data_IF_064316156715
#
_entry.id   IF_064316156715
#
_cell.length_a   1.000
_cell.length_b   1.000
_cell.length_c   1.000
_cell.angle_alpha   90.00
_cell.angle_beta   90.00
_cell.angle_gamma   90.00
#
_symmetry.space_group_name_H-M   'P 1'
#
loop_
_entity.id
_entity.type
_entity.pdbx_description
1 polymer ?
#
# COMPACT_ATOMS: atom_id res chain seq x y z
N UNK A 1 18.89 -14.26 -15.52
CA UNK A 1 17.61 -13.39 -16.21
C UNK A 1 16.65 -13.78 -15.58
N UNK A 2 16.08 -15.54 -15.20
CA UNK A 2 14.72 -15.81 -14.59
C UNK A 2 14.44 -14.95 -13.90
N UNK A 3 15.49 -15.07 -12.83
CA UNK A 3 14.86 -14.21 -11.25
C UNK A 3 14.77 -12.82 -11.65
N UNK A 4 15.64 -11.91 -12.50
CA UNK A 4 14.90 -10.65 -12.64
C UNK A 4 12.91 -10.56 -13.33
N UNK A 5 12.85 -11.16 -14.35
CA UNK A 5 11.44 -11.45 -14.67
C UNK A 5 10.61 -11.31 -13.67
N UNK A 6 10.98 -12.99 -13.02
CA UNK A 6 9.60 -13.00 -11.73
C UNK A 6 9.54 -11.72 -10.71
N UNK A 7 10.47 -10.79 -10.53
CA UNK A 7 10.65 -9.63 -9.92
C UNK A 7 9.45 -8.68 -10.14
N UNK A 8 9.58 -8.21 -12.10
CA UNK A 8 9.47 -7.85 -12.60
C UNK A 8 7.53 -7.98 -12.52
N UNK A 9 7.46 -9.39 -12.71
CA UNK A 9 5.91 -9.88 -13.03
C UNK A 9 5.41 -9.62 -11.71
N UNK A 10 5.67 -9.86 -10.44
CA UNK A 10 5.10 -9.49 -8.98
C UNK A 10 5.31 -7.76 -8.98
N UNK A 11 6.12 -6.96 -8.68
CA UNK A 11 6.45 -5.75 -8.86
C UNK A 11 5.19 -4.76 -9.03
N UNK A 12 5.00 -5.42 -10.96
CA UNK A 12 3.74 -5.22 -11.91
C UNK A 12 2.53 -5.31 -11.15
N UNK A 13 2.25 -6.17 -10.94
CA UNK A 13 1.20 -7.12 -10.69
C UNK A 13 0.64 -6.06 -8.59
N UNK A 14 1.85 -6.67 -8.18
CA UNK A 14 1.36 -5.35 -6.93
C UNK A 14 1.08 -3.47 -7.37
N UNK A 15 2.42 -3.50 -8.11
CA UNK A 15 1.50 -2.23 -8.50
C UNK A 15 0.32 -1.69 -9.04
N UNK A 16 0.18 -2.92 -10.05
CA UNK A 16 -2.00 -2.81 -9.86
C UNK A 16 -2.55 -2.33 -8.77
N UNK A 17 -2.27 -3.57 -8.59
CA UNK A 17 -3.40 -3.66 -6.90
C UNK A 17 -3.21 -2.70 -6.10
N UNK A 18 -1.96 -2.10 -6.15
CA UNK A 18 -1.97 -0.85 -5.29
C UNK A 18 -2.69 0.22 -5.37
N UNK A 19 -2.27 0.95 -6.92
CA UNK A 19 -2.91 1.58 -7.38
C UNK A 19 -4.57 1.48 -7.75
N UNK A 20 -5.06 0.29 -7.49
CA UNK A 20 -6.85 -0.10 -7.56
C UNK A 20 -7.23 0.39 -6.30
N UNK A 21 -6.81 -0.01 -5.05
CA UNK A 21 -6.92 -0.13 -3.97
C UNK A 21 -6.92 1.59 -3.60
N UNK A 22 -5.83 2.49 -3.92
CA UNK A 22 -6.26 4.01 -3.79
C UNK A 22 -7.21 4.29 -4.19
N UNK A 23 -7.93 3.87 -5.57
CA UNK A 23 -9.12 4.92 -6.17
C UNK A 23 -10.03 3.99 -5.47
N UNK A 24 -10.43 2.87 -5.06
CA UNK A 24 -11.32 2.69 -4.01
C UNK A 24 -11.12 3.34 -2.81
N UNK A 25 -9.99 3.54 -2.05
CA UNK A 25 -10.54 4.69 -0.93
C UNK A 25 -10.33 5.94 -1.65
N UNK A 26 -10.01 6.41 -2.38
CA UNK A 26 -10.54 7.59 -3.16
C UNK A 26 -12.00 8.15 -3.50
N UNK A 27 -12.68 7.13 -4.04
CA UNK A 27 -13.68 6.94 -3.87
C UNK A 27 -14.83 7.21 -2.87
N UNK A 28 -14.26 5.71 -1.94
CA UNK A 28 -15.03 6.05 -0.84
C UNK A 28 -15.14 7.41 0.06
N UNK A 29 -13.63 7.78 0.66
CA UNK A 29 -13.63 8.90 1.12
C UNK A 29 -14.51 10.00 0.01
N UNK A 30 -14.72 10.20 -0.96
CA UNK A 30 -15.58 11.20 -2.04
C UNK A 30 -17.18 10.44 -1.58
N UNK A 31 -17.17 9.62 -1.41
CA UNK A 31 -18.71 9.10 -0.90
C UNK A 31 -19.15 9.90 0.37
N UNK A 32 -17.57 9.67 1.23
CA UNK A 32 -18.03 10.23 2.41
C UNK A 32 -18.36 11.19 2.78
N UNK A 33 -17.34 12.02 2.06
CA UNK A 33 -17.96 14.21 2.22
C UNK A 33 -19.27 14.05 1.37
N UNK A 34 -19.65 13.67 0.51
CA UNK A 34 -20.94 13.61 -0.08
C UNK A 34 -22.26 13.61 1.51
N UNK A 35 -21.57 12.73 1.94
CA UNK A 35 -22.84 12.00 2.83
C UNK A 35 -22.76 13.34 4.43
N UNK A 36 -21.08 13.99 4.71
CA UNK A 36 -21.17 14.56 5.73
C UNK A 36 -22.18 15.33 6.06
N UNK A 37 -22.90 15.82 5.13
CA UNK A 37 -23.41 17.44 4.72
C UNK A 37 -25.42 17.23 5.29
N UNK A 38 -25.65 16.00 5.22
CA UNK A 38 -26.62 15.75 5.67
C UNK A 38 -26.92 14.75 7.16
N UNK A 39 -25.50 14.95 8.38
CA UNK A 39 -25.39 14.58 9.28
C UNK A 39 -25.80 16.10 10.52
N UNK A 40 -25.80 15.76 11.43
CA UNK A 40 -26.05 16.97 12.51
C UNK A 40 -24.49 17.60 12.38
N UNK A 41 -24.27 18.49 13.14
CA UNK A 41 -23.37 19.11 13.49
C UNK A 41 -22.38 18.23 14.61
N UNK A 42 -22.79 17.85 15.41
CA UNK A 42 -22.21 16.87 16.70
C UNK A 42 -21.71 15.28 15.35
N UNK A 43 -22.43 14.57 14.50
CA UNK A 43 -22.40 13.71 14.28
C UNK A 43 -20.87 13.92 12.99
N UNK A 44 -21.11 14.98 12.29
CA UNK A 44 -20.03 15.80 10.87
C UNK A 44 -18.90 15.59 11.80
N UNK A 45 -18.70 15.92 13.35
CA UNK A 45 -17.64 16.40 13.78
C UNK A 45 -16.92 14.77 14.09
N UNK A 46 -17.53 13.98 14.53
CA UNK A 46 -17.25 12.64 14.92
C UNK A 46 -16.86 11.68 13.98
N UNK A 47 -17.46 11.73 12.59
CA UNK A 47 -17.12 10.59 11.65
C UNK A 47 -16.27 11.46 10.97
N UNK A 48 -15.91 12.92 10.55
CA UNK A 48 -14.28 13.70 9.95
C UNK A 48 -13.38 13.08 11.17
N UNK A 49 -13.37 12.95 12.53
CA UNK A 49 -12.02 12.12 13.21
C UNK A 49 -12.05 11.07 13.18
N UNK A 50 -13.65 10.04 13.03
CA UNK A 50 -13.51 8.28 12.13
C UNK A 50 -12.26 8.43 10.91
N UNK A 51 -12.78 9.05 10.20
CA UNK A 51 -12.23 9.36 8.41
C UNK A 51 -10.56 9.53 8.60
N UNK A 52 -10.02 10.43 9.46
CA UNK A 52 -8.97 10.56 9.53
C UNK A 52 -7.96 9.39 10.29
N UNK A 53 -8.65 9.18 11.48
CA UNK A 53 -8.26 7.99 11.87
C UNK A 53 -8.14 6.94 11.11
N UNK A 54 -9.05 6.75 10.19
CA UNK A 54 -9.02 5.50 9.39
C UNK A 54 -8.12 5.87 8.32
N UNK A 55 -7.52 7.01 7.73
CA UNK A 55 -6.68 7.05 6.88
C UNK A 55 -5.28 6.67 7.29
N UNK A 56 -5.01 6.79 9.32
CA UNK A 56 -3.51 6.27 9.55
C UNK A 56 -3.52 4.94 9.70
N UNK A 57 -2.49 4.07 8.61
CA UNK A 57 -2.25 2.67 8.84
C UNK A 57 -0.62 3.37 9.47
N UNK A 58 -0.18 2.71 10.70
CA UNK A 58 0.90 2.72 11.43
C UNK A 58 1.47 1.30 11.07
N UNK A 59 2.84 1.75 10.82
CA UNK A 59 3.97 0.36 10.48
C UNK A 59 3.45 -0.85 11.61
N UNK A 60 3.45 -0.91 12.82
CA UNK A 60 2.67 -2.21 13.23
C UNK A 60 1.56 -3.38 12.85
N UNK A 61 0.63 -1.76 12.70
CA UNK A 61 -1.00 -2.42 11.79
C UNK A 61 -0.60 -3.26 10.64
N UNK A 62 0.13 -2.48 9.87
CA UNK A 62 0.77 -2.82 8.17
C UNK A 62 1.64 -4.34 8.82
N UNK A 63 2.07 -4.17 9.46
CA UNK A 63 3.18 -5.18 9.80
C UNK A 63 2.11 -6.95 10.23
N UNK A 64 1.30 -6.49 10.76
CA UNK A 64 0.54 -7.29 11.20
C UNK A 64 -0.31 -7.65 9.98
N UNK A 65 -0.93 -7.10 9.26
CA UNK A 65 -1.70 -7.38 8.31
C UNK A 65 -1.36 -8.22 6.91
N UNK A 66 0.03 -7.67 7.05
CA UNK A 66 1.12 -8.60 5.81
C UNK A 66 1.89 -9.88 6.64
N UNK A 67 1.30 -10.19 8.00
CA UNK A 67 1.45 -11.53 8.33
C UNK A 67 0.14 -12.48 8.35
N UNK A 68 -0.82 -11.34 8.57
CA UNK A 68 -2.16 -12.42 8.37
C UNK A 68 -2.27 -12.73 7.00
N UNK A 69 -2.25 -12.05 5.84
CA UNK A 69 -2.23 -12.42 4.30
C UNK A 69 -1.68 -13.29 3.98
N UNK A 70 0.56 -13.69 4.79
CA UNK A 70 0.77 -14.52 4.70
C UNK A 70 0.27 -16.26 5.25
N UNK A 71 -0.30 -15.90 6.05
CA UNK A 71 -0.87 -17.32 6.70
C UNK A 71 -1.53 -17.93 5.99
N UNK A 72 -2.98 -17.05 4.43
CA UNK A 72 -3.71 -17.37 3.84
C UNK A 72 -3.38 -16.94 2.57
N UNK A 73 -2.43 -18.42 1.87
CA UNK A 73 -2.14 -17.77 0.19
C UNK A 73 -3.24 -18.19 -0.97
N UNK A 74 -4.54 -17.63 -0.37
CA UNK A 74 -5.55 -17.89 -1.80
C UNK A 74 -6.64 -16.99 -1.05
N UNK A 75 -6.63 -16.07 -0.26
CA UNK A 75 -7.82 -15.02 0.16
C UNK A 75 -7.48 -13.43 0.06
N UNK A 76 -6.00 -13.58 0.16
CA UNK A 76 -5.47 -12.14 -0.57
C UNK A 76 -5.34 -12.05 -1.96
N UNK A 77 -6.00 -10.97 -2.31
CA UNK A 77 -5.56 -10.52 -4.14
C UNK A 77 -4.06 -10.49 -3.98
N UNK A 78 -3.07 -11.15 -4.66
CA UNK A 78 -1.87 -11.53 -4.95
C UNK A 78 -1.12 -11.02 -4.23
N UNK A 79 -1.08 -10.50 -2.81
CA UNK A 79 -0.03 -10.90 -2.45
C UNK A 79 0.85 -11.97 -1.54
N UNK A 80 1.29 -12.48 -2.26
CA UNK A 80 2.73 -13.87 -2.12
C UNK A 80 2.94 -13.14 -1.05
N UNK A 81 3.85 -13.33 -0.04
CA UNK A 81 4.84 -13.08 0.99
C UNK A 81 5.95 -13.46 0.49
N UNK A 82 6.62 -12.28 0.08
CA UNK A 82 8.24 -12.54 -0.02
C UNK A 82 8.29 -11.70 1.64
N UNK A 83 9.51 -11.94 2.00
CA UNK A 83 9.56 -11.40 3.70
C UNK A 83 10.47 -10.37 2.88
N UNK A 84 10.14 -9.20 3.40
CA UNK A 84 11.11 -7.71 3.58
C UNK A 84 12.04 -7.93 4.33
N UNK A 85 13.14 -8.84 4.29
CA UNK A 85 14.27 -8.50 4.14
C UNK A 85 14.81 -7.87 3.07
N UNK A 86 15.03 -6.46 3.23
CA UNK A 86 15.81 -5.46 2.29
C UNK A 86 17.21 -6.30 2.65
N UNK A 87 17.62 -6.05 0.44
CA UNK A 87 19.30 -6.90 0.97
C UNK A 87 19.67 -5.66 1.65
N UNK A 88 20.78 -5.53 2.29
CA UNK A 88 21.57 -4.67 2.45
C UNK A 88 22.07 -3.69 1.24
N UNK A 89 21.33 -2.75 0.94
CA UNK A 89 21.50 -1.58 0.01
C UNK A 89 22.99 -0.74 0.09
N UNK A 90 24.00 -0.77 1.05
CA UNK A 90 24.92 -0.92 1.36
C UNK A 90 26.10 -0.96 0.31
N UNK A 91 26.03 -1.44 -0.97
CA UNK A 91 26.78 -1.44 -1.83
C UNK A 91 26.90 -1.53 -3.48
N UNK A 92 26.05 -1.01 -3.74
CA UNK A 92 25.49 -0.49 -5.14
C UNK A 92 25.80 1.11 -5.58
N UNK A 93 25.41 2.01 -4.77
CA UNK A 93 25.80 3.72 -5.33
C UNK A 93 27.12 4.05 -5.29
N UNK A 94 27.80 3.08 -6.63
CA UNK A 94 29.10 3.58 -6.95
C UNK A 94 29.46 3.27 -8.50
N UNK A 95 28.23 2.73 -9.14
CA UNK A 95 28.61 2.68 -10.91
C UNK A 95 27.65 3.36 -11.97
N UNK A 96 27.14 5.06 -11.42
CA UNK A 96 26.90 5.42 -12.73
C UNK A 96 28.55 6.97 -12.68
N UNK A 97 29.57 6.17 -13.18
CA UNK A 97 30.21 7.62 -13.77
C UNK A 97 29.82 7.63 -15.34
N UNK A 98 29.32 8.60 -15.50
CA UNK A 98 29.64 8.43 -17.13
C UNK A 98 30.68 9.10 -17.20
N UNK A 99 31.32 8.44 -18.50
CA UNK A 99 32.47 8.21 -18.90
C UNK A 99 31.94 9.32 -20.41
N UNK A 100 32.52 10.64 -20.25
CA UNK A 100 32.56 11.45 -21.45
C UNK A 100 33.91 11.68 -21.63
N UNK A 101 33.81 11.25 -22.78
CA UNK A 101 35.00 11.36 -23.67
C UNK A 101 35.09 13.14 -24.10
#
# INVERSE_FOLDING_TARGET
>A
SGRHCLYYEMSYGLNIEMHKQAEIVKRLNGICAQVLPYLSQEHQQQVLAAIERAKQVTPPEMNSIIRLQSLHPGLGHGLTPFPVSLPDESHQVKRLQPEHR
#
